data_IF_167101348141
#
_entry.id   IF_167101348141
#
_cell.length_a   1.000
_cell.length_b   1.000
_cell.length_c   1.000
_cell.angle_alpha   90.00
_cell.angle_beta   90.00
_cell.angle_gamma   90.00
#
_symmetry.space_group_name_H-M   'P 1'
#
loop_
_entity.id
_entity.type
_entity.pdbx_description
1 polymer ?
#
# COMPACT_ATOMS: atom_id res chain seq x y z
N UNK A 1 13.80 21.42 -6.57
CA UNK A 1 12.67 21.04 -5.39
C UNK A 1 12.14 20.26 -4.76
N UNK A 2 11.93 19.71 -3.99
CA UNK A 2 11.43 18.54 -4.18
C UNK A 2 9.72 18.76 -3.54
N UNK A 3 9.03 17.50 -4.12
CA UNK A 3 7.53 17.87 -3.10
C UNK A 3 6.99 16.58 -2.50
N UNK A 4 6.79 16.71 -1.43
CA UNK A 4 6.17 15.28 -0.40
C UNK A 4 4.70 15.42 -0.95
N UNK A 5 4.19 14.05 -0.84
CA UNK A 5 3.07 13.67 -0.90
C UNK A 5 2.95 12.44 0.10
N UNK A 6 1.83 12.29 0.93
CA UNK A 6 1.27 11.25 1.60
C UNK A 6 0.89 10.89 1.20
N UNK A 7 0.23 9.50 1.69
CA UNK A 7 -0.76 8.18 1.05
C UNK A 7 -1.88 8.62 1.90
N UNK A 8 -2.68 8.32 0.64
CA UNK A 8 -4.29 8.72 0.62
C UNK A 8 -5.05 8.22 1.73
N UNK A 9 -5.95 9.03 2.43
CA UNK A 9 -6.59 8.47 3.61
C UNK A 9 -7.53 6.77 2.68
N UNK A 10 -7.70 6.43 3.87
CA UNK A 10 -8.42 5.45 3.70
C UNK A 10 -9.57 5.41 3.34
N UNK A 11 -10.23 4.63 2.20
CA UNK A 11 -11.66 4.68 2.08
C UNK A 11 -12.40 3.91 3.25
N UNK A 12 -13.62 4.59 3.14
CA UNK A 12 -14.78 4.08 4.54
C UNK A 12 -14.59 2.24 4.47
N UNK A 13 -14.61 1.91 3.32
CA UNK A 13 -14.78 0.11 3.19
C UNK A 13 -13.16 -0.24 3.85
N UNK A 14 -12.19 0.34 3.70
CA UNK A 14 -10.72 -0.09 4.21
C UNK A 14 -10.74 0.42 5.82
N UNK A 15 -11.36 1.45 5.85
CA UNK A 15 -10.80 2.05 7.34
C UNK A 15 -12.02 1.12 8.53
N UNK A 16 -13.30 0.61 7.83
CA UNK A 16 -14.04 -0.45 8.46
C UNK A 16 -13.75 -1.41 9.01
N UNK A 17 -12.66 -2.18 7.80
CA UNK A 17 -12.26 -3.61 7.91
C UNK A 17 -10.96 -3.56 9.18
N UNK A 18 -9.94 -2.30 8.64
CA UNK A 18 -9.08 -2.06 9.39
C UNK A 18 -9.59 -1.70 11.26
N UNK A 19 -10.35 -1.34 11.25
CA UNK A 19 -11.05 -1.57 12.64
C UNK A 19 -11.48 -2.48 13.00
N UNK A 20 -12.45 -3.31 12.14
CA UNK A 20 -12.90 -4.60 12.69
C UNK A 20 -11.36 -5.57 13.22
N UNK A 21 -10.37 -5.77 12.38
CA UNK A 21 -9.31 -6.61 12.75
C UNK A 21 -8.57 -6.23 13.44
N UNK A 22 -8.61 -4.60 14.10
CA UNK A 22 -8.02 -4.13 15.14
C UNK A 22 -8.36 -4.42 16.51
N UNK A 23 -9.54 -4.79 16.45
CA UNK A 23 -10.38 -5.31 17.92
C UNK A 23 -10.14 -6.72 17.65
N UNK A 24 -9.73 -7.77 16.85
CA UNK A 24 -9.71 -8.83 17.10
C UNK A 24 -8.64 -9.34 18.08
N UNK A 25 -7.46 -8.61 18.35
CA UNK A 25 -6.49 -8.54 19.26
C UNK A 25 -7.21 -8.06 20.74
N UNK A 26 -8.01 -7.62 21.05
CA UNK A 26 -9.06 -6.86 21.97
C UNK A 26 -9.99 -8.27 22.27
N UNK A 27 -10.33 -8.74 21.71
CA UNK A 27 -11.24 -9.87 22.13
C UNK A 27 -10.21 -10.70 22.40
N UNK A 28 -9.79 -11.71 21.86
CA UNK A 28 -8.43 -12.65 22.27
C UNK A 28 -7.96 -11.97 23.63
N UNK A 29 -7.16 -10.88 23.74
CA UNK A 29 -7.06 -10.32 25.77
C UNK A 29 -8.41 -10.68 26.10
N UNK A 30 -9.30 -10.10 26.04
CA UNK A 30 -10.52 -10.30 27.19
C UNK A 30 -10.95 -11.55 27.48
N UNK A 31 -11.16 -12.46 26.01
CA UNK A 31 -11.76 -14.04 26.35
C UNK A 31 -10.33 -14.93 26.92
N UNK A 32 -9.24 -14.00 27.08
CA UNK A 32 -7.35 -14.94 27.81
C UNK A 32 -7.76 -14.65 28.81
N UNK A 33 -7.90 -13.62 29.36
CA UNK A 33 -8.30 -13.21 30.91
C UNK A 33 -9.08 -13.71 31.69
N UNK A 34 -10.14 -14.24 30.60
CA UNK A 34 -11.77 -14.76 31.42
C UNK A 34 -11.47 -16.54 31.39
N UNK A 35 -10.76 -16.87 30.18
CA UNK A 35 -10.87 -18.29 30.03
C UNK A 35 -9.21 -18.84 29.42
N UNK A 36 -8.63 -19.55 28.45
CA UNK A 36 -7.62 -20.13 28.24
C UNK A 36 -6.42 -19.26 27.88
N UNK A 37 -5.41 -19.34 28.84
CA UNK A 37 -4.22 -18.14 28.57
C UNK A 37 -3.68 -18.25 27.06
N UNK A 38 -3.55 -19.34 26.35
CA UNK A 38 -3.32 -19.23 25.09
C UNK A 38 -3.99 -18.14 24.31
N UNK A 39 -4.99 -18.13 24.63
CA UNK A 39 -5.74 -16.71 23.57
C UNK A 39 -4.79 -15.12 23.71
N UNK A 40 -4.26 -15.20 25.19
CA UNK A 40 -3.28 -13.63 25.22
C UNK A 40 -2.04 -13.77 24.07
N UNK A 41 -1.59 -15.47 24.16
CA UNK A 41 -0.42 -15.53 23.15
C UNK A 41 -0.80 -14.69 21.86
N UNK A 42 -1.83 -15.49 21.50
CA UNK A 42 -2.13 -15.52 20.20
C UNK A 42 -2.63 -13.80 19.86
N UNK A 43 -3.30 -13.15 21.04
CA UNK A 43 -3.28 -11.66 20.96
C UNK A 43 -1.66 -11.15 20.82
N UNK A 44 -0.84 -11.60 21.41
CA UNK A 44 0.61 -10.79 21.26
C UNK A 44 1.23 -11.21 19.65
N UNK A 45 0.89 -12.11 19.17
CA UNK A 45 1.35 -12.40 17.71
C UNK A 45 0.40 -12.02 16.83
N UNK A 46 -0.92 -11.58 17.28
CA UNK A 46 -1.42 -10.40 16.12
C UNK A 46 -0.52 -9.07 16.69
N UNK A 47 -0.87 -8.54 17.39
CA UNK A 47 -0.28 -7.32 17.73
C UNK A 47 1.40 -7.10 17.18
N UNK A 48 1.85 -8.14 17.24
CA UNK A 48 3.53 -7.93 17.09
C UNK A 48 3.39 -8.14 15.69
N UNK A 49 2.88 -9.02 14.83
CA UNK A 49 2.23 -8.93 13.02
C UNK A 49 1.53 -7.52 12.26
N UNK A 50 0.47 -7.32 13.75
CA UNK A 50 0.37 -5.95 13.23
C UNK A 50 1.50 -4.35 13.09
N UNK A 51 2.22 -4.43 14.38
CA UNK A 51 3.41 -3.66 14.31
C UNK A 51 3.99 -3.54 13.17
N UNK A 52 4.62 -4.98 12.29
CA UNK A 52 5.11 -5.39 11.78
C UNK A 52 4.72 -5.10 10.07
N UNK A 53 3.63 -5.40 9.97
CA UNK A 53 2.85 -4.93 8.73
C UNK A 53 2.82 -3.28 8.46
N UNK A 54 2.77 -2.59 9.38
CA UNK A 54 2.53 -0.98 9.91
C UNK A 54 3.90 -0.32 9.68
N UNK A 55 5.28 -0.94 9.63
CA UNK A 55 6.55 -0.58 9.83
C UNK A 55 6.87 -0.65 8.46
N UNK A 56 7.06 -2.03 8.01
CA UNK A 56 7.77 -2.54 6.58
C UNK A 56 6.81 -2.68 5.35
N UNK A 57 5.60 -2.77 5.67
CA UNK A 57 4.71 -2.57 4.40
C UNK A 57 3.80 -1.13 4.03
N UNK A 58 3.47 -0.12 4.56
CA UNK A 58 2.67 0.35 4.86
C UNK A 58 3.81 2.02 4.09
N UNK A 59 3.98 2.49 3.24
CA UNK A 59 4.52 3.68 2.85
C UNK A 59 4.06 5.12 3.96
N UNK A 60 4.50 6.04 3.97
CA UNK A 60 4.13 7.09 4.55
C UNK A 60 4.45 8.24 3.56
N UNK A 61 5.54 8.46 3.11
CA UNK A 61 5.56 9.87 2.04
C UNK A 61 6.05 9.06 0.72
N UNK A 62 5.81 9.67 -0.28
CA UNK A 62 6.34 9.56 -1.79
C UNK A 62 7.00 10.96 -2.29
N UNK A 63 8.21 11.54 -2.13
CA UNK A 63 8.96 12.27 -2.27
C UNK A 63 9.40 12.61 -3.95
N UNK A 64 8.76 13.56 -4.51
CA UNK A 64 9.05 13.56 -5.83
C UNK A 64 10.74 14.56 -5.78
N UNK A 65 11.87 13.62 -6.32
CA UNK A 65 12.73 15.04 -6.43
C UNK A 65 12.79 15.51 -8.02
N UNK A 66 13.80 16.42 -8.26
CA UNK A 66 14.02 16.74 -9.66
C UNK A 66 14.78 15.24 -10.34
N UNK A 67 15.55 14.08 -9.78
CA UNK A 67 16.26 13.49 -10.55
C UNK A 67 15.77 11.94 -10.01
N UNK A 68 14.46 11.80 -9.17
CA UNK A 68 14.05 10.33 -8.57
C UNK A 68 12.55 10.81 -7.85
N UNK A 69 12.22 9.28 -7.87
CA UNK A 69 10.98 9.47 -6.74
C UNK A 69 11.69 8.42 -5.38
N UNK A 70 11.27 9.15 -4.49
CA UNK A 70 11.83 8.65 -2.91
C UNK A 70 10.58 7.55 -2.72
N UNK A 71 10.28 6.75 -1.77
CA UNK A 71 9.14 6.26 -1.10
C UNK A 71 9.63 5.91 0.02
N UNK A 72 9.26 6.60 1.11
CA UNK A 72 9.59 6.41 2.33
C UNK A 72 8.55 5.57 3.32
N UNK A 73 9.08 4.36 4.25
CA UNK A 73 8.86 3.53 4.70
C UNK A 73 9.37 4.22 6.55
N UNK A 74 8.63 3.40 7.54
CA UNK A 74 9.04 3.64 8.93
C UNK A 74 10.41 3.01 8.80
N UNK A 75 10.67 2.13 8.52
CA UNK A 75 11.76 1.45 8.32
C UNK A 75 12.84 1.48 7.19
N UNK A 76 12.34 1.78 6.19
CA UNK A 76 12.95 1.65 4.91
C UNK A 76 12.52 2.47 3.82
N UNK A 77 13.66 2.96 2.73
CA UNK A 77 13.23 4.12 2.04
C UNK A 77 13.71 3.65 0.74
N UNK A 78 13.22 4.01 -0.54
CA UNK A 78 13.10 3.22 -1.62
C UNK A 78 13.59 4.48 -2.61
N UNK A 79 14.51 4.95 -3.17
CA UNK A 79 15.04 5.58 -4.39
C UNK A 79 14.62 5.24 -5.96
N UNK A 80 13.76 5.76 -6.74
CA UNK A 80 13.99 5.26 -8.11
C UNK A 80 13.79 6.41 -8.62
N UNK A 81 15.73 6.03 -9.71
CA UNK A 81 15.80 7.54 -10.66
C UNK A 81 14.54 7.52 -11.65
N UNK A 82 14.42 8.77 -12.07
CA UNK A 82 13.83 9.33 -12.98
C UNK A 82 13.69 8.54 -14.61
N UNK A 83 15.04 8.18 -14.87
CA UNK A 83 15.00 7.88 -16.24
C UNK A 83 14.84 5.68 -16.04
N UNK A 84 14.32 5.37 -14.70
CA UNK A 84 14.07 4.34 -14.56
C UNK A 84 12.54 4.16 -14.58
N UNK A 85 11.87 5.01 -14.88
CA UNK A 85 10.27 5.43 -14.88
C UNK A 85 10.01 5.56 -16.04
N UNK A 86 9.37 4.65 -16.87
CA UNK A 86 8.61 4.59 -18.28
C UNK A 86 7.90 5.60 -18.53
N UNK A 87 6.30 5.50 -17.80
CA UNK A 87 5.23 6.47 -18.04
C UNK A 87 4.75 6.60 -16.49
N UNK A 88 3.75 7.44 -16.16
CA UNK A 88 2.94 7.53 -15.07
C UNK A 88 1.70 8.46 -15.02
N UNK A 89 0.84 7.53 -15.09
CA UNK A 89 -0.47 7.89 -15.31
C UNK A 89 -1.75 7.47 -13.94
N UNK A 90 -3.05 8.31 -14.13
CA UNK A 90 -3.81 8.06 -13.57
C UNK A 90 -4.68 7.07 -13.75
N UNK A 91 -5.17 6.00 -12.98
CA UNK A 91 -6.03 5.12 -13.71
C UNK A 91 -7.03 4.89 -12.61
N UNK A 92 -8.46 4.79 -13.19
CA UNK A 92 -9.35 4.34 -12.50
C UNK A 92 -9.80 2.95 -12.22
N UNK A 93 -10.93 2.21 -11.53
CA UNK A 93 -10.62 0.87 -11.48
C UNK A 93 -11.18 0.11 -12.35
N UNK A 94 -12.19 0.72 -13.08
CA UNK A 94 -12.53 -0.19 -14.38
C UNK A 94 -11.43 -0.37 -15.30
N UNK A 95 -10.48 0.85 -15.55
CA UNK A 95 -9.31 0.72 -16.61
C UNK A 95 -8.22 0.27 -15.71
N UNK A 96 -8.17 0.01 -14.35
CA UNK A 96 -7.49 -0.97 -14.24
C UNK A 96 -7.41 -2.19 -13.80
N UNK A 97 -8.48 -2.72 -14.45
CA UNK A 97 -9.51 -3.95 -14.23
C UNK A 97 -8.85 -4.89 -16.04
N UNK A 98 -9.26 -3.48 -16.79
CA UNK A 98 -9.17 -4.15 -18.13
C UNK A 98 -7.65 -4.19 -18.27
N UNK A 99 -6.77 -3.53 -17.93
CA UNK A 99 -5.14 -3.30 -18.04
C UNK A 99 -4.63 -4.56 -17.41
N UNK A 100 -5.20 -5.01 -15.99
CA UNK A 100 -4.36 -6.03 -15.05
C UNK A 100 -4.81 -7.42 -15.52
N UNK A 101 -6.30 -7.52 -15.67
CA UNK A 101 -7.44 -8.87 -16.14
C UNK A 101 -7.54 -9.02 -14.71
N UNK A 102 -7.36 -10.15 -14.69
CA UNK A 102 -8.16 -10.99 -13.21
C UNK A 102 -6.30 -10.93 -12.63
N UNK A 103 -6.50 -10.64 -11.20
CA UNK A 103 -5.47 -10.47 -9.93
C UNK A 103 -5.76 -11.47 -9.46
N UNK A 104 -4.29 -11.69 -8.36
CA UNK A 104 -4.23 -12.17 -6.99
C UNK A 104 -3.74 -11.46 -6.50
N UNK A 105 -3.71 -11.16 -4.84
CA UNK A 105 -3.10 -9.61 -4.38
C UNK A 105 -2.26 -11.21 -3.60
N UNK A 106 -1.63 -10.75 -3.16
CA UNK A 106 -0.50 -11.74 -1.88
C UNK A 106 0.37 -10.34 -1.31
N UNK A 107 0.14 -10.61 0.20
CA UNK A 107 0.47 -9.06 1.24
C UNK A 107 -0.14 -9.45 2.21
N UNK A 108 0.09 -7.81 2.93
CA UNK A 108 -0.81 -7.85 3.63
C UNK A 108 -2.08 -6.62 2.89
N UNK A 109 -3.02 -7.22 3.20
CA UNK A 109 -4.81 -6.58 2.81
C UNK A 109 -5.55 -6.67 4.42
N UNK A 110 -6.21 -5.50 3.85
CA UNK A 110 -7.38 -5.73 5.07
C UNK A 110 -6.60 -4.34 6.20
N UNK A 111 -5.35 -4.75 6.74
CA UNK A 111 -5.09 -3.60 7.81
C UNK A 111 -4.06 -2.30 6.58
N UNK A 112 -4.77 -1.16 7.13
CA UNK A 112 -4.63 0.18 6.75
C UNK A 112 -4.73 0.41 5.43
N UNK A 113 -5.05 -0.60 4.18
CA UNK A 113 -4.82 -0.58 2.58
C UNK A 113 -4.73 -1.95 2.31
N UNK A 114 -4.25 -2.29 1.32
CA UNK A 114 -3.92 -3.37 0.43
C UNK A 114 -2.10 -2.60 -0.06
N UNK A 115 -1.34 -3.90 0.43
CA UNK A 115 -0.09 -3.44 0.74
C UNK A 115 1.00 -5.00 0.21
N UNK A 116 1.66 -5.01 -0.93
CA UNK A 116 2.73 -5.83 -1.25
C UNK A 116 2.56 -6.44 -2.90
N UNK A 117 2.36 -7.32 -3.29
CA UNK A 117 2.03 -7.60 -4.50
C UNK A 117 0.41 -8.00 -5.01
N UNK A 118 0.21 -7.25 -6.50
CA UNK A 118 -0.51 -7.78 -7.03
C UNK A 118 0.18 -8.95 -8.52
N UNK A 119 -0.64 -10.03 -8.21
CA UNK A 119 0.05 -11.22 -9.34
C UNK A 119 -1.39 -10.62 -10.30
N UNK A 120 -0.93 -10.52 -11.33
CA UNK A 120 -2.28 -10.36 -12.53
C UNK A 120 -1.77 -11.24 -13.83
N UNK A 121 -2.91 -11.06 -14.28
CA UNK A 121 -2.72 -12.12 -15.91
C UNK A 121 -2.79 -11.72 -17.00
N UNK A 122 -2.43 -10.03 -17.06
CA UNK A 122 -2.03 -9.68 -17.96
C UNK A 122 -0.55 -8.83 -18.12
N UNK A 123 -0.06 -8.55 -16.70
CA UNK A 123 0.81 -7.36 -16.04
C UNK A 123 1.96 -8.47 -15.86
N UNK A 124 1.44 -9.67 -15.33
CA UNK A 124 2.42 -9.99 -14.38
C UNK A 124 2.22 -9.60 -12.65
N UNK A 125 3.46 -9.73 -11.98
CA UNK A 125 3.61 -9.44 -10.96
C UNK A 125 3.55 -7.58 -10.71
N UNK A 126 2.70 -6.98 -10.18
CA UNK A 126 2.65 -5.37 -9.82
C UNK A 126 2.90 -5.29 -8.34
N UNK A 127 3.57 -4.26 -7.79
CA UNK A 127 4.05 -3.67 -6.67
C UNK A 127 3.13 -2.82 -6.00
N UNK A 128 2.16 -2.98 -5.24
CA UNK A 128 1.11 -2.32 -4.96
C UNK A 128 0.81 -1.72 -3.39
N UNK A 129 0.99 -0.84 -3.33
CA UNK A 129 1.02 -0.06 -1.94
C UNK A 129 -0.35 1.45 -2.19
N UNK A 130 -1.90 0.64 -2.00
CA UNK A 130 -2.64 1.66 -1.95
C UNK A 130 -3.78 1.28 -0.45
N UNK A 131 -4.22 2.64 -0.37
CA UNK A 131 -4.85 2.87 0.59
C UNK A 131 -6.24 3.50 0.79
N UNK A 132 -6.83 3.05 -0.36
CA UNK A 132 -7.80 3.71 -1.26
C UNK A 132 -8.32 2.91 -2.67
N UNK A 133 -9.50 2.67 -3.04
CA UNK A 133 -9.80 1.96 -4.06
C UNK A 133 -10.36 2.58 -5.21
N UNK A 134 -9.60 4.09 -5.67
CA UNK A 134 -10.14 4.86 -6.65
C UNK A 134 -8.78 5.91 -6.57
N UNK A 135 -8.06 6.49 -7.85
CA UNK A 135 -7.56 7.68 -8.13
C UNK A 135 -5.92 6.84 -8.02
N UNK A 136 -6.17 5.85 -8.14
CA UNK A 136 -4.85 4.82 -8.50
C UNK A 136 -3.78 5.74 -9.20
N UNK A 137 -2.09 5.75 -9.23
CA UNK A 137 -1.62 6.08 -9.72
C UNK A 137 -0.22 4.74 -10.19
N UNK A 138 -0.46 4.30 -11.47
CA UNK A 138 0.12 3.63 -12.22
C UNK A 138 1.40 4.21 -12.29
N UNK A 139 2.72 3.70 -12.43
CA UNK A 139 4.34 3.76 -12.33
C UNK A 139 4.61 2.18 -13.57
N UNK A 140 4.75 2.66 -14.14
CA UNK A 140 6.14 2.07 -15.56
C UNK A 140 7.31 2.09 -15.32
N UNK A 141 7.92 0.91 -14.99
CA UNK A 141 9.45 0.99 -14.60
C UNK A 141 10.13 0.14 -15.79
N UNK A 142 10.20 0.81 -16.54
CA UNK A 142 11.01 -0.12 -17.90
C UNK A 142 11.52 -1.54 -17.44
N UNK A 143 12.29 -2.48 -17.25
CA UNK A 143 12.54 -4.03 -17.25
C UNK A 143 11.86 -4.44 -15.53
N UNK A 144 11.63 -3.44 -14.77
CA UNK A 144 11.15 -3.84 -13.53
C UNK A 144 9.87 -3.88 -13.82
N UNK A 145 9.32 -4.49 -11.78
CA UNK A 145 8.02 -4.47 -11.99
C UNK A 145 7.79 -3.06 -12.02
N UNK A 146 5.76 -2.79 -12.43
CA UNK A 146 5.26 -1.59 -12.35
C UNK A 146 4.60 -1.44 -11.04
N UNK A 147 4.45 -0.53 -10.08
CA UNK A 147 3.86 0.27 -8.86
C UNK A 147 2.60 0.72 -9.40
N UNK A 148 1.86 0.14 -8.43
CA UNK A 148 0.18 1.02 -8.11
C UNK A 148 0.16 1.70 -6.85
N UNK A 149 0.34 2.52 -6.89
CA UNK A 149 0.32 3.59 -5.44
C UNK A 149 -0.99 4.03 -5.36
N UNK A 150 -1.52 4.59 -4.40
CA UNK A 150 -2.23 5.89 -4.07
C UNK A 150 -1.90 7.14 -3.47
N UNK A 151 -1.25 7.90 -3.57
CA UNK A 151 -0.68 9.05 -3.37
C UNK A 151 -2.13 9.77 -2.71
N UNK A 152 -1.51 10.56 -1.89
CA UNK A 152 -2.81 12.36 -1.34
C UNK A 152 -3.27 12.66 -2.31
N UNK A 153 -2.75 13.50 -3.13
CA UNK A 153 -3.14 14.36 -4.33
C UNK A 153 -2.13 13.54 -5.85
N UNK A 154 -3.26 12.73 -6.42
CA UNK A 154 -2.91 11.78 -7.38
C UNK A 154 -2.55 12.86 -8.96
N UNK A 155 -3.15 13.50 -8.96
CA UNK A 155 -2.95 14.55 -10.26
C UNK A 155 -1.50 15.31 -10.04
N UNK A 156 -2.09 16.14 -9.09
CA UNK A 156 -0.66 16.93 -8.79
C UNK A 156 0.82 15.51 -8.38
N UNK A 157 0.99 14.79 -7.92
CA UNK A 157 1.62 13.76 -8.13
C UNK A 157 2.11 13.54 -9.68
N UNK A 158 0.94 12.87 -10.55
CA UNK A 158 1.39 12.58 -11.84
C UNK A 158 2.08 13.92 -12.32
N UNK A 159 1.47 15.12 -12.56
CA UNK A 159 2.17 16.30 -12.64
C UNK A 159 3.76 16.58 -12.56
N UNK A 160 3.93 16.13 -10.88
CA UNK A 160 5.33 16.35 -10.78
C UNK A 160 6.05 15.35 -11.23
N UNK A 161 5.77 14.35 -11.31
CA UNK A 161 6.58 13.54 -11.89
C UNK A 161 6.70 13.27 -13.53
N UNK A 162 6.09 14.12 -14.28
CA UNK A 162 5.99 14.35 -15.88
C UNK A 162 6.68 15.16 -16.10
N UNK A 163 7.13 16.25 -14.94
CA UNK A 163 7.57 17.62 -15.31
C UNK A 163 9.15 17.39 -15.00
#
# INVERSE_FOLDING_TARGET
>A
MSVRFGLAPMCPFLRRLTIVLLLLPVVFVVAGVAGPHALLFVALVLLLTYGWIWSRFRPTTFVVHPDSLEVVWLLKRVRIPRDGISSVRQVDRQELRRDVGWGMRVGAGGLWGGFGWLWTSRRGIVQMYVSRLDRFVWIERGKERPWLITPERAEEFVAALTR
#
